data_IF_980531009170
#
_entry.id   IF_980531009170
#
_cell.length_a   1.000
_cell.length_b   1.000
_cell.length_c   1.000
_cell.angle_alpha   90.00
_cell.angle_beta   90.00
_cell.angle_gamma   90.00
#
_symmetry.space_group_name_H-M   'P 1'
#
loop_
_entity.id
_entity.type
_entity.pdbx_description
1 polymer ?
#
# COMPACT_ATOMS: atom_id res chain seq x y z
N UNK A 1 -12.83 -9.15 -21.71
CA UNK A 1 -13.21 -9.11 -19.86
C UNK A 1 -13.13 -10.27 -19.55
N UNK A 2 -12.63 -10.60 -18.41
CA UNK A 2 -12.69 -11.65 -16.73
C UNK A 2 -13.74 -11.18 -16.02
N UNK A 3 -14.02 -12.77 -15.40
CA UNK A 3 -14.73 -12.23 -14.07
C UNK A 3 -13.68 -11.99 -13.08
N UNK A 4 -13.95 -11.23 -12.21
CA UNK A 4 -13.35 -10.92 -11.11
C UNK A 4 -13.12 -11.90 -9.98
N UNK A 5 -14.28 -12.73 -9.78
CA UNK A 5 -14.00 -13.81 -8.95
C UNK A 5 -13.05 -14.78 -9.43
N UNK A 6 -13.13 -15.47 -10.76
CA UNK A 6 -12.99 -16.33 -11.33
C UNK A 6 -11.94 -16.58 -12.22
N UNK A 7 -11.37 -15.62 -12.47
CA UNK A 7 -10.78 -14.89 -13.55
C UNK A 7 -11.11 -16.04 -15.19
N UNK A 8 -12.22 -16.11 -14.79
CA UNK A 8 -12.78 -16.88 -16.65
C UNK A 8 -13.12 -15.73 -17.69
N UNK A 9 -12.10 -15.56 -18.97
CA UNK A 9 -12.80 -15.15 -19.84
C UNK A 9 -14.42 -14.76 -20.41
N UNK A 10 -14.99 -14.12 -20.46
CA UNK A 10 -16.10 -13.80 -20.70
C UNK A 10 -16.56 -13.46 -22.19
N UNK A 11 -16.97 -14.20 -22.23
CA UNK A 11 -17.21 -14.29 -24.30
C UNK A 11 -18.08 -12.83 -24.61
N UNK A 12 -17.70 -12.01 -25.31
CA UNK A 12 -18.41 -10.51 -25.72
C UNK A 12 -19.83 -10.98 -26.10
N UNK A 13 -20.39 -12.11 -26.81
CA UNK A 13 -21.76 -12.06 -26.86
C UNK A 13 -22.21 -12.57 -25.83
N UNK A 14 -21.74 -13.07 -24.51
CA UNK A 14 -22.05 -12.93 -23.05
C UNK A 14 -22.76 -11.93 -22.62
N UNK A 15 -23.97 -11.34 -22.21
CA UNK A 15 -24.47 -10.15 -21.28
C UNK A 15 -23.94 -10.33 -20.00
N UNK A 16 -22.53 -9.33 -19.60
CA UNK A 16 -21.85 -8.96 -19.10
C UNK A 16 -22.49 -8.66 -17.51
N UNK A 17 -22.82 -9.28 -16.78
CA UNK A 17 -24.06 -8.85 -15.31
C UNK A 17 -22.45 -8.39 -14.27
N UNK A 18 -22.95 -7.45 -13.81
CA UNK A 18 -22.00 -6.75 -12.23
C UNK A 18 -22.43 -6.83 -11.72
N UNK A 19 -21.70 -7.02 -10.19
CA UNK A 19 -22.53 -7.46 -9.24
C UNK A 19 -22.89 -5.63 -9.02
N UNK A 20 -23.84 -5.71 -7.89
CA UNK A 20 -24.66 -4.12 -7.85
C UNK A 20 -23.91 -3.34 -6.71
N UNK A 21 -23.69 -4.04 -6.24
CA UNK A 21 -22.46 -3.12 -4.83
C UNK A 21 -20.99 -3.21 -4.88
N UNK A 22 -20.29 -3.62 -5.60
CA UNK A 22 -18.74 -3.30 -6.11
C UNK A 22 -18.55 -3.44 -7.24
N UNK A 23 -19.90 -3.18 -8.26
CA UNK A 23 -20.10 -2.62 -9.51
C UNK A 23 -18.98 -3.68 -10.73
N UNK A 24 -17.71 -4.53 -10.29
CA UNK A 24 -16.94 -5.36 -11.23
C UNK A 24 -17.99 -6.75 -11.61
N UNK A 25 -17.06 -6.94 -12.94
CA UNK A 25 -17.94 -7.31 -13.89
C UNK A 25 -17.68 -8.97 -13.59
N UNK A 26 -18.72 -9.97 -13.31
CA UNK A 26 -18.82 -10.91 -12.62
C UNK A 26 -19.58 -12.05 -13.99
N UNK A 27 -19.12 -13.58 -13.57
CA UNK A 27 -19.81 -14.44 -14.56
C UNK A 27 -21.28 -15.06 -14.31
N UNK A 28 -21.96 -15.64 -14.43
CA UNK A 28 -23.09 -16.12 -14.27
C UNK A 28 -23.37 -16.60 -13.19
N UNK A 29 -22.09 -17.67 -12.88
CA UNK A 29 -21.58 -18.66 -11.87
C UNK A 29 -21.43 -18.10 -10.04
N UNK A 30 -20.66 -16.75 -10.75
CA UNK A 30 -20.56 -15.82 -9.36
C UNK A 30 -21.18 -14.91 -9.22
N UNK A 31 -22.60 -14.67 -10.03
CA UNK A 31 -23.35 -13.54 -9.51
C UNK A 31 -24.96 -13.75 -9.38
N UNK A 32 -24.26 -15.41 -7.93
CA UNK A 32 -25.59 -16.47 -7.85
C UNK A 32 -25.91 -15.92 -6.82
N UNK A 33 -25.53 -15.14 -5.79
CA UNK A 33 -26.07 -14.67 -4.60
C UNK A 33 -27.07 -12.66 -4.76
N UNK A 34 -28.07 -13.49 -3.65
CA UNK A 34 -29.10 -12.13 -3.72
C UNK A 34 -29.64 -11.47 -2.68
N UNK A 35 -29.35 -10.34 -2.64
CA UNK A 35 -30.09 -9.63 -1.19
C UNK A 35 -31.23 -8.60 -1.66
N UNK A 36 -32.03 -8.72 -0.31
CA UNK A 36 -32.74 -8.23 -0.64
C UNK A 36 -33.03 -6.58 -0.67
N UNK A 37 -33.57 -5.76 -1.55
CA UNK A 37 -33.50 -4.13 -1.42
C UNK A 37 -34.38 -3.57 0.30
N UNK A 38 -33.24 -2.89 0.49
CA UNK A 38 -33.93 -1.83 1.61
C UNK A 38 -34.90 -1.07 1.15
N UNK A 39 -35.16 -0.62 0.30
CA UNK A 39 -36.12 0.64 -0.42
C UNK A 39 -37.07 -0.03 -0.25
N UNK A 40 -38.02 0.21 0.72
CA UNK A 40 -39.53 -0.06 0.92
C UNK A 40 -40.63 0.97 0.60
N UNK A 41 -40.64 1.32 -1.14
CA UNK A 41 -41.45 1.86 -1.45
C UNK A 41 -41.48 1.30 -3.08
N UNK A 42 -42.93 1.22 -2.30
CA UNK A 42 -44.00 0.03 -3.69
C UNK A 42 -43.90 -0.89 -4.93
N UNK A 43 -44.75 -1.89 -4.62
CA UNK A 43 -45.13 -2.81 -5.04
C UNK A 43 -43.62 -3.92 -6.42
N UNK A 44 -43.16 -4.50 -5.15
CA UNK A 44 -42.46 -6.11 -5.56
C UNK A 44 -40.85 -5.81 -5.34
N UNK A 45 -40.57 -7.29 -4.60
CA UNK A 45 -39.55 -7.56 -3.41
C UNK A 45 -38.81 -7.50 -4.64
N UNK A 46 -37.58 -6.39 -4.75
CA UNK A 46 -36.73 -6.18 -6.14
C UNK A 46 -35.63 -6.80 -4.87
N UNK A 47 -35.14 -7.94 -5.20
CA UNK A 47 -34.04 -8.54 -4.92
C UNK A 47 -33.04 -8.68 -5.75
N UNK A 48 -31.68 -8.02 -4.83
CA UNK A 48 -30.93 -7.72 -6.38
C UNK A 48 -29.66 -8.63 -6.23
N UNK A 49 -28.74 -9.35 -7.43
CA UNK A 49 -27.50 -9.77 -7.48
C UNK A 49 -26.48 -9.50 -6.85
N UNK A 50 -25.33 -10.09 -6.24
CA UNK A 50 -24.40 -9.75 -5.79
C UNK A 50 -23.31 -10.57 -5.73
N UNK A 51 -21.68 -10.35 -5.72
CA UNK A 51 -20.99 -11.79 -5.45
C UNK A 51 -20.81 -12.01 -4.50
N UNK A 52 -20.06 -13.12 -4.18
CA UNK A 52 -19.71 -14.15 -2.47
C UNK A 52 -19.43 -13.15 -1.40
N UNK A 53 -18.44 -12.09 -2.28
CA UNK A 53 -17.63 -11.07 -1.17
C UNK A 53 -18.02 -10.26 -0.94
N UNK A 54 -19.86 -9.47 -1.50
CA UNK A 54 -20.43 -8.55 -0.94
C UNK A 54 -21.50 -9.28 -0.45
N UNK A 55 -22.20 -10.29 -0.55
CA UNK A 55 -22.82 -11.07 -0.26
C UNK A 55 -22.11 -11.39 1.48
N UNK A 56 -20.70 -11.83 1.60
CA UNK A 56 -21.07 -12.27 3.01
C UNK A 56 -20.47 -11.06 3.84
N UNK A 57 -20.42 -9.86 3.43
CA UNK A 57 -20.14 -8.89 4.22
C UNK A 57 -21.19 -7.81 4.21
N UNK A 58 -22.41 -8.36 3.67
CA UNK A 58 -23.29 -7.74 4.11
C UNK A 58 -24.48 -8.44 5.58
N UNK A 59 -24.16 -10.32 5.03
CA UNK A 59 -24.67 -11.03 6.05
C UNK A 59 -23.76 -11.00 6.84
N UNK A 60 -22.39 -11.27 7.10
CA UNK A 60 -21.93 -11.12 8.46
C UNK A 60 -21.23 -9.93 9.07
N UNK A 61 -22.45 -8.86 8.55
CA UNK A 61 -22.26 -7.75 9.77
C UNK A 61 -20.59 -7.44 9.95
N UNK A 62 -19.88 -7.69 9.35
CA UNK A 62 -18.38 -7.61 9.02
C UNK A 62 -18.47 -5.62 8.76
N UNK A 63 -18.09 -5.03 9.92
CA UNK A 63 -17.98 -3.35 9.54
C UNK A 63 -17.07 -3.05 8.67
N UNK A 64 -16.77 -2.25 7.58
CA UNK A 64 -16.33 -2.03 6.20
C UNK A 64 -14.80 -1.69 7.16
N UNK A 65 -13.47 -2.73 7.52
CA UNK A 65 -12.60 -2.06 7.71
C UNK A 65 -12.07 -1.51 6.86
N UNK A 66 -12.29 -1.06 5.54
CA UNK A 66 -11.94 -0.20 4.27
C UNK A 66 -12.67 0.72 4.08
N UNK A 67 -13.53 1.02 4.87
CA UNK A 67 -13.51 2.65 5.14
C UNK A 67 -12.84 3.23 6.00
N UNK A 68 -12.21 3.41 6.13
CA UNK A 68 -10.92 4.50 7.05
C UNK A 68 -10.88 5.76 6.20
N UNK A 69 -12.48 6.24 6.91
CA UNK A 69 -12.24 7.74 7.38
C UNK A 69 -10.91 7.91 7.62
N UNK A 70 -9.76 8.08 7.45
CA UNK A 70 -8.88 8.26 7.80
C UNK A 70 -9.12 9.92 8.27
N UNK A 71 -9.67 10.43 9.28
CA UNK A 71 -9.81 11.86 9.48
C UNK A 71 -8.03 12.30 9.11
N UNK A 72 -8.51 13.43 8.23
CA UNK A 72 -7.07 13.67 7.51
C UNK A 72 -6.29 14.75 8.82
N UNK A 73 -5.06 14.58 8.90
CA UNK A 73 -4.39 14.61 10.35
C UNK A 73 -4.83 15.85 10.92
N UNK A 74 -4.51 15.85 12.07
CA UNK A 74 -5.15 16.93 13.13
C UNK A 74 -4.64 18.47 12.35
N UNK A 75 -3.38 18.34 11.86
CA UNK A 75 -2.54 19.70 11.10
C UNK A 75 -3.44 20.08 9.89
N UNK A 76 -3.74 19.34 9.15
CA UNK A 76 -4.52 19.42 7.80
C UNK A 76 -5.52 20.12 8.02
N UNK A 77 -6.63 19.58 8.92
CA UNK A 77 -7.57 20.61 9.47
C UNK A 77 -7.68 21.90 10.00
N UNK A 78 -6.57 22.10 10.54
CA UNK A 78 -5.81 23.71 10.96
C UNK A 78 -5.63 24.36 9.55
N UNK A 79 -5.03 23.59 8.86
CA UNK A 79 -4.33 24.63 7.98
C UNK A 79 -5.53 25.04 6.74
N UNK A 80 -6.44 23.90 6.52
CA UNK A 80 -7.50 24.14 5.61
C UNK A 80 -8.57 25.71 5.91
N UNK A 81 -8.77 24.92 7.54
CA UNK A 81 -9.86 26.27 8.37
C UNK A 81 -9.12 27.94 8.26
N UNK A 82 -7.45 27.57 8.37
CA UNK A 82 -6.94 29.24 8.73
C UNK A 82 -6.85 29.57 7.02
N UNK A 83 -6.85 28.53 6.36
CA UNK A 83 -6.87 29.01 4.63
C UNK A 83 -8.50 29.71 4.27
N UNK A 84 -9.53 28.90 4.66
CA UNK A 84 -10.71 29.62 5.03
C UNK A 84 -10.94 30.91 5.04
N UNK A 85 -10.47 31.09 6.47
CA UNK A 85 -10.83 32.19 7.51
C UNK A 85 -9.82 33.03 7.17
N UNK A 86 -8.87 32.61 6.45
CA UNK A 86 -7.80 34.31 5.62
C UNK A 86 -8.55 34.49 4.50
N UNK A 87 -9.11 33.95 3.72
CA UNK A 87 -10.52 34.25 2.46
C UNK A 87 -11.47 34.81 2.59
N UNK A 88 -12.19 34.78 4.34
CA UNK A 88 -13.12 35.39 5.05
C UNK A 88 -12.94 36.77 5.12
N UNK A 89 -12.07 36.67 5.98
CA UNK A 89 -11.50 38.20 6.42
C UNK A 89 -11.40 38.85 5.68
N UNK A 90 -10.93 39.04 4.81
CA UNK A 90 -10.25 40.26 3.78
C UNK A 90 -10.57 39.90 1.93
N UNK A 91 -11.19 41.14 1.84
CA UNK A 91 -11.07 41.01 -0.08
C UNK A 91 -9.95 41.42 -0.14
N UNK A 92 -9.73 40.63 -0.86
CA UNK A 92 -7.80 40.99 -1.77
C UNK A 92 -7.98 42.19 -2.84
N UNK A 93 -7.66 43.26 -2.04
CA UNK A 93 -7.19 44.44 -2.87
C UNK A 93 -5.73 44.74 -3.30
N UNK A 94 -5.76 43.98 -4.73
CA UNK A 94 -4.46 43.88 -4.92
C UNK A 94 -3.31 45.16 -4.78
N UNK A 95 -2.42 45.14 -3.70
CA UNK A 95 -1.76 46.17 -3.46
C UNK A 95 -0.30 45.61 -4.40
N UNK A 96 0.34 46.47 -4.94
CA UNK A 96 1.65 45.97 -5.99
C UNK A 96 2.08 44.97 -5.29
N UNK A 97 2.62 43.88 -5.76
CA UNK A 97 3.37 42.54 -5.44
C UNK A 97 2.61 41.42 -6.24
N UNK A 98 4.08 40.32 -6.61
CA UNK A 98 3.31 39.47 -7.95
C UNK A 98 2.85 38.42 -7.29
N UNK A 99 1.41 38.42 -7.79
CA UNK A 99 0.53 37.40 -7.52
C UNK A 99 -0.01 36.62 -8.31
N UNK A 100 -0.01 35.38 -8.36
CA UNK A 100 -0.76 33.90 -9.28
C UNK A 100 -2.02 34.11 -8.98
N UNK A 101 -2.69 34.62 -9.88
CA UNK A 101 -4.21 34.65 -10.10
C UNK A 101 -4.69 33.61 -11.59
N UNK A 102 -5.59 33.13 -11.41
CA UNK A 102 -6.04 32.32 -12.98
C UNK A 102 -6.11 33.50 -13.96
N UNK A 103 -5.65 33.58 -14.96
CA UNK A 103 -5.65 34.40 -16.54
C UNK A 103 -6.71 34.01 -17.08
N UNK A 104 -7.61 35.24 -17.08
CA UNK A 104 -8.40 35.49 -18.01
C UNK A 104 -7.51 35.87 -19.53
N UNK A 105 -7.30 34.96 -20.24
CA UNK A 105 -6.26 35.74 -21.30
C UNK A 105 -6.88 36.60 -22.44
N UNK A 106 -6.47 37.76 -22.18
CA UNK A 106 -6.55 39.03 -22.88
C UNK A 106 -5.73 39.26 -24.08
N UNK A 107 -6.18 39.80 -25.14
CA UNK A 107 -5.93 39.06 -26.24
C UNK A 107 -4.14 39.57 -26.79
N UNK A 108 -4.01 40.90 -25.51
CA UNK A 108 -2.06 41.14 -25.93
C UNK A 108 -1.29 40.46 -24.78
N UNK A 109 -1.59 39.60 -24.32
CA UNK A 109 -0.73 39.17 -23.58
C UNK A 109 0.14 38.17 -23.83
N UNK A 110 -0.77 37.18 -24.97
CA UNK A 110 -0.14 36.40 -25.71
C UNK A 110 1.12 36.73 -26.40
N UNK A 111 1.65 37.76 -27.28
CA UNK A 111 2.33 38.31 -27.83
C UNK A 111 3.46 38.66 -27.00
N UNK A 112 3.50 39.52 -25.94
CA UNK A 112 4.02 39.89 -23.97
C UNK A 112 4.94 38.09 -24.19
N UNK A 113 3.85 37.65 -23.86
CA UNK A 113 4.58 35.58 -23.28
C UNK A 113 5.27 35.15 -24.60
N UNK A 114 4.74 35.37 -25.76
CA UNK A 114 6.23 34.52 -26.65
C UNK A 114 7.15 35.36 -26.83
N UNK A 115 7.43 36.92 -27.08
CA UNK A 115 8.25 37.91 -26.59
C UNK A 115 9.24 37.31 -25.35
N UNK A 116 8.99 37.40 -24.45
CA UNK A 116 9.25 36.43 -23.29
C UNK A 116 9.94 34.90 -23.19
N UNK A 117 9.04 34.40 -24.15
CA UNK A 117 10.09 32.61 -24.48
C UNK A 117 11.22 33.11 -25.25
N UNK A 118 10.99 33.92 -26.05
CA UNK A 118 12.09 33.89 -27.16
C UNK A 118 12.96 34.59 -26.44
N UNK A 119 13.05 35.56 -25.64
CA UNK A 119 13.65 36.12 -25.05
C UNK A 119 14.53 34.96 -24.17
N UNK A 120 13.98 33.88 -23.40
CA UNK A 120 14.36 33.33 -22.51
C UNK A 120 14.86 32.00 -23.04
N UNK A 121 14.63 31.71 -23.88
CA UNK A 121 15.16 30.63 -25.28
C UNK A 121 16.69 30.77 -25.99
N UNK A 122 16.48 32.35 -26.20
CA UNK A 122 17.92 32.96 -26.87
C UNK A 122 19.36 33.02 -25.50
N UNK A 123 18.72 33.35 -24.18
CA UNK A 123 19.85 33.12 -22.99
C UNK A 123 20.15 32.14 -22.53
N UNK A 124 19.44 31.28 -22.68
CA UNK A 124 19.47 29.56 -22.31
C UNK A 124 20.22 29.31 -23.37
N UNK A 125 20.39 29.34 -24.77
CA UNK A 125 20.91 28.47 -25.85
C UNK A 125 22.35 29.38 -25.52
N UNK A 126 22.86 30.27 -24.25
CA UNK A 126 24.07 31.04 -24.45
C UNK A 126 25.29 29.92 -23.71
N UNK A 127 24.55 29.11 -22.82
CA UNK A 127 24.89 28.61 -21.56
C UNK A 127 24.72 26.78 -21.76
N UNK A 128 24.32 26.33 -22.90
CA UNK A 128 24.30 25.07 -23.60
C UNK A 128 26.08 24.99 -24.02
N UNK A 129 26.70 23.50 -23.54
CA UNK A 129 27.59 22.93 -24.16
C UNK A 129 27.21 22.83 -25.79
N UNK A 130 28.42 23.62 -26.60
CA UNK A 130 28.19 23.01 -27.68
C UNK A 130 28.19 21.43 -28.05
N UNK A 131 27.73 21.31 -29.40
CA UNK A 131 28.05 19.79 -29.65
C UNK A 131 28.90 19.07 -30.14
N UNK A 132 30.04 20.30 -30.20
CA UNK A 132 31.12 19.51 -29.86
C UNK A 132 32.06 19.29 -29.00
N UNK A 133 31.31 20.30 -27.67
CA UNK A 133 32.01 19.33 -26.36
C UNK A 133 31.16 18.27 -25.75
N UNK A 134 29.82 18.22 -26.16
CA UNK A 134 29.18 17.07 -25.79
C UNK A 134 29.92 15.66 -26.95
N UNK A 135 30.13 15.83 -27.90
CA UNK A 135 30.88 14.82 -28.61
C UNK A 135 31.98 14.28 -28.03
N UNK A 136 33.07 15.59 -27.20
CA UNK A 136 34.04 15.52 -26.92
C UNK A 136 34.07 14.52 -25.32
N UNK A 137 32.77 14.81 -24.79
CA UNK A 137 32.29 14.10 -23.24
C UNK A 137 32.12 12.54 -23.34
N UNK A 138 31.19 12.95 -24.75
CA UNK A 138 30.79 11.38 -25.36
C UNK A 138 31.82 10.46 -25.50
N UNK A 139 33.12 10.93 -25.71
CA UNK A 139 34.07 10.08 -26.71
C UNK A 139 34.95 9.55 -25.13
N UNK A 140 34.75 10.19 -24.73
CA UNK A 140 36.05 10.97 -23.22
C UNK A 140 35.59 9.37 -22.35
N UNK A 141 33.75 9.22 -22.55
CA UNK A 141 33.07 8.14 -21.79
C UNK A 141 33.33 6.93 -22.08
N UNK A 142 32.96 6.91 -23.47
CA UNK A 142 33.20 5.46 -24.54
C UNK A 142 34.47 4.61 -24.01
N UNK A 143 35.76 6.21 -24.32
CA UNK A 143 37.31 5.62 -23.41
C UNK A 143 37.37 4.83 -22.17
N UNK A 144 36.36 5.96 -21.24
CA UNK A 144 36.13 5.41 -19.54
C UNK A 144 35.72 4.09 -19.63
N UNK A 145 34.83 3.75 -20.47
CA UNK A 145 34.35 2.21 -20.33
C UNK A 145 35.01 1.24 -20.79
N UNK A 146 36.11 1.43 -21.97
CA UNK A 146 36.45 0.87 -22.42
C UNK A 146 37.76 0.33 -21.66
N UNK A 147 38.24 1.66 -21.26
CA UNK A 147 39.09 1.11 -20.14
C UNK A 147 38.83 0.07 -19.10
N UNK A 148 37.67 0.26 -18.51
CA UNK A 148 36.93 -0.28 -17.01
C UNK A 148 37.23 -2.18 -17.50
N UNK A 149 36.74 -2.09 -18.71
CA UNK A 149 36.81 -3.57 -18.36
C UNK A 149 38.39 -4.79 -18.80
N UNK A 150 39.13 -3.66 -18.54
CA UNK A 150 40.89 -4.15 -18.71
C UNK A 150 40.86 -4.12 -17.10
N UNK A 151 40.83 -2.67 -16.54
CA UNK A 151 41.00 -2.66 -14.89
C UNK A 151 40.54 -3.54 -13.83
N UNK A 152 39.19 -4.39 -14.22
CA UNK A 152 38.58 -5.29 -13.34
C UNK A 152 39.72 -6.41 -13.04
N UNK A 153 40.73 -6.47 -13.36
CA UNK A 153 41.71 -7.51 -12.61
C UNK A 153 43.14 -6.72 -12.34
N UNK A 154 43.01 -6.56 -11.37
CA UNK A 154 43.90 -6.03 -10.17
C UNK A 154 44.00 -4.58 -9.33
N UNK A 155 43.45 -4.78 -8.11
CA UNK A 155 44.28 -4.35 -6.81
C UNK A 155 43.73 -5.56 -5.51
N UNK A 156 44.72 -5.45 -4.70
CA UNK A 156 44.52 -6.71 -3.52
C UNK A 156 43.93 -5.28 -2.70
N UNK A 157 43.00 -5.25 -2.33
CA UNK A 157 42.55 -4.44 -0.73
C UNK A 157 43.66 -5.02 0.43
N UNK A 158 44.50 -4.16 0.56
CA UNK A 158 45.25 -4.82 1.78
C UNK A 158 44.50 -5.31 3.40
N UNK A 159 45.26 -6.38 3.91
CA UNK A 159 43.81 -6.14 5.00
C UNK A 159 44.12 -4.86 6.13
N UNK A 160 44.56 -4.25 5.74
CA UNK A 160 44.41 -2.74 6.52
C UNK A 160 43.24 -2.07 6.10
N UNK A 161 42.71 -2.00 4.83
CA UNK A 161 41.89 -1.32 4.15
C UNK A 161 40.62 -1.79 5.12
N UNK A 162 40.82 -3.28 4.55
CA UNK A 162 38.95 -3.96 5.55
C UNK A 162 39.31 -3.71 6.83
N UNK A 163 39.84 -3.65 7.69
CA UNK A 163 40.01 -3.40 8.58
C UNK A 163 40.27 -2.00 8.98
N UNK A 164 40.05 -1.11 8.50
CA UNK A 164 39.85 0.08 8.59
C UNK A 164 38.20 0.78 8.27
N UNK A 165 37.27 0.04 7.26
CA UNK A 165 36.38 -0.01 6.81
C UNK A 165 35.51 -0.76 7.75
N UNK A 166 35.84 -2.04 8.62
CA UNK A 166 34.80 -2.30 9.67
C UNK A 166 34.97 -1.45 10.91
N UNK A 167 36.25 -0.95 11.40
CA UNK A 167 36.37 0.15 12.18
C UNK A 167 35.20 1.42 11.73
N UNK A 168 35.25 2.05 10.67
CA UNK A 168 34.39 2.56 10.24
C UNK A 168 32.35 3.06 10.23
N UNK A 169 32.21 1.82 10.23
CA UNK A 169 30.94 1.26 10.35
C UNK A 169 30.74 0.87 11.25
N UNK A 170 31.73 0.14 12.58
CA UNK A 170 30.94 0.45 13.82
C UNK A 170 30.87 1.55 14.23
N UNK A 171 31.23 2.56 14.29
CA UNK A 171 31.54 3.81 14.54
C UNK A 171 30.59 4.78 13.84
N UNK A 172 30.13 4.52 12.93
CA UNK A 172 29.00 4.65 12.11
C UNK A 172 27.43 4.79 12.75
N UNK A 173 27.42 2.96 13.31
CA UNK A 173 26.33 2.59 13.88
C UNK A 173 26.19 3.27 15.44
N UNK A 174 27.27 3.76 15.83
CA UNK A 174 26.89 4.00 17.53
C UNK A 174 26.71 5.38 17.56
N UNK A 175 27.44 6.00 16.43
CA UNK A 175 26.74 7.46 16.15
C UNK A 175 25.17 7.76 15.50
N UNK A 176 24.39 6.49 14.87
CA UNK A 176 23.86 6.65 14.43
C UNK A 176 22.31 6.30 16.00
N UNK A 177 23.11 5.19 17.00
CA UNK A 177 22.26 4.80 18.13
C UNK A 177 22.33 5.99 19.17
N UNK A 178 23.46 6.91 18.87
CA UNK A 178 23.45 7.99 19.92
C UNK A 178 22.47 9.27 19.29
N UNK A 179 22.60 9.45 18.39
CA UNK A 179 21.52 10.72 17.50
C UNK A 179 20.14 10.29 17.98
N UNK A 180 19.53 8.90 17.29
CA UNK A 180 18.32 8.95 17.23
C UNK A 180 17.60 7.97 18.23
N UNK A 181 18.37 8.28 19.68
CA UNK A 181 17.62 8.09 21.15
C UNK A 181 16.82 7.10 21.24
N UNK A 182 16.57 5.59 20.71
CA UNK A 182 15.54 4.74 21.20
C UNK A 182 15.69 4.89 22.86
N UNK A 183 14.22 5.23 23.38
CA UNK A 183 14.41 4.95 24.88
C UNK A 183 14.26 2.84 24.28
N UNK A 184 15.47 2.33 24.73
CA UNK A 184 15.07 1.48 25.36
C UNK A 184 14.33 0.98 26.92
N UNK A 185 13.28 1.21 27.16
CA UNK A 185 12.15 1.19 28.04
C UNK A 185 10.81 1.03 27.57
N UNK A 186 10.50 0.14 28.04
CA UNK A 186 9.49 -0.80 29.16
C UNK A 186 8.84 -2.12 28.94
N UNK A 187 9.82 -3.37 28.94
CA UNK A 187 8.87 -4.36 29.68
C UNK A 187 7.09 -4.17 29.28
N UNK A 188 6.22 -4.66 28.12
CA UNK A 188 5.51 -5.01 27.90
C UNK A 188 5.18 -6.42 27.87
N UNK A 189 5.03 -6.91 29.26
CA UNK A 189 3.92 -8.56 29.78
C UNK A 189 4.57 -9.62 28.45
N UNK A 190 4.52 -10.99 28.90
CA UNK A 190 5.01 -11.55 27.74
C UNK A 190 4.28 -12.06 26.87
N UNK A 191 4.62 -11.63 25.88
CA UNK A 191 3.45 -12.13 24.58
C UNK A 191 3.82 -13.36 24.32
N UNK A 192 4.01 -14.31 25.07
CA UNK A 192 3.69 -15.29 24.67
C UNK A 192 3.33 -15.75 23.28
N UNK A 193 4.00 -16.18 22.26
CA UNK A 193 3.77 -16.46 21.04
C UNK A 193 2.37 -16.45 20.53
N UNK A 194 1.45 -16.25 20.22
CA UNK A 194 -0.12 -16.56 20.07
C UNK A 194 0.06 -17.44 19.17
N UNK A 195 -0.08 -19.05 19.60
CA UNK A 195 -0.40 -20.18 19.20
C UNK A 195 -1.34 -19.71 17.85
N UNK A 196 -1.77 -19.81 16.86
CA UNK A 196 -2.56 -20.08 16.08
C UNK A 196 -2.92 -21.64 15.76
N UNK A 197 -4.46 -22.03 14.96
CA UNK A 197 -4.84 -22.87 14.80
C UNK A 197 -4.38 -23.16 13.24
N UNK A 198 -3.61 -24.52 13.51
CA UNK A 198 -3.12 -25.04 12.15
C UNK A 198 -3.76 -25.67 10.65
N UNK A 199 -4.99 -25.97 11.09
CA UNK A 199 -6.04 -25.51 9.61
C UNK A 199 -6.60 -24.59 9.30
N UNK A 200 -6.48 -23.17 9.95
CA UNK A 200 -7.12 -22.37 9.45
C UNK A 200 -6.41 -20.87 9.30
N UNK A 201 -4.97 -21.10 10.27
CA UNK A 201 -3.89 -19.77 10.56
C UNK A 201 -4.92 -18.45 10.62
N UNK A 202 -6.76 -18.35 10.68
CA UNK A 202 -6.65 -17.38 11.10
C UNK A 202 -7.33 -17.05 13.13
N UNK A 203 -7.88 -18.23 13.22
CA UNK A 203 -8.12 -18.52 14.58
C UNK A 203 -6.76 -18.74 15.74
N UNK A 204 -6.99 -18.13 16.86
CA UNK A 204 -5.73 -18.60 18.16
C UNK A 204 -6.47 -19.97 18.33
N UNK A 205 -5.20 -20.48 18.48
CA UNK A 205 -5.29 -22.12 18.95
C UNK A 205 -5.59 -22.07 20.41
N UNK A 206 -6.99 -22.88 20.79
CA UNK A 206 -7.47 -22.89 22.22
C UNK A 206 -7.08 -24.44 22.62
N UNK A 207 -7.13 -25.49 21.65
CA UNK A 207 -7.49 -27.20 21.61
C UNK A 207 -6.31 -27.62 21.65
N UNK A 208 -5.35 -28.54 21.88
CA UNK A 208 -4.43 -29.54 21.22
C UNK A 208 -4.60 -30.57 21.63
N UNK A 209 -4.49 -31.13 20.38
CA UNK A 209 -4.80 -32.95 20.33
C UNK A 209 -3.31 -34.00 20.29
N UNK A 210 -3.21 -34.55 21.31
CA UNK A 210 -1.99 -35.44 21.59
C UNK A 210 -2.16 -36.70 20.39
N UNK A 211 -2.84 -37.04 20.31
CA UNK A 211 -3.14 -38.12 19.05
C UNK A 211 -2.87 -37.33 17.86
N UNK A 212 -2.92 -36.52 17.66
CA UNK A 212 -2.24 -35.80 16.43
C UNK A 212 -0.93 -34.69 16.10
N UNK A 213 -0.24 -35.72 17.05
CA UNK A 213 1.57 -34.96 17.43
C UNK A 213 1.47 -33.78 17.82
N UNK A 214 0.58 -33.69 18.79
CA UNK A 214 0.01 -32.68 19.78
C UNK A 214 -0.75 -30.89 19.00
N UNK A 215 -0.66 -31.11 17.40
CA UNK A 215 -1.47 -30.23 16.53
C UNK A 215 -2.17 -29.10 17.74
N UNK A 216 -2.02 -27.83 17.46
CA UNK A 216 -3.30 -26.81 18.00
C UNK A 216 -4.22 -26.45 16.87
N UNK A 217 -5.32 -26.57 17.58
CA UNK A 217 -6.22 -26.45 16.39
C UNK A 217 -7.68 -24.96 17.66
N UNK A 218 -7.85 -24.50 16.82
CA UNK A 218 -8.87 -24.06 17.35
C UNK A 218 -10.48 -24.49 17.34
N UNK A 219 -11.19 -24.56 18.69
CA UNK A 219 -12.67 -25.13 18.97
C UNK A 219 -13.38 -25.85 17.48
N UNK A 220 -13.40 -24.70 16.63
CA UNK A 220 -14.12 -25.00 15.39
C UNK A 220 -13.43 -25.92 14.72
N UNK A 221 -12.43 -26.16 13.80
CA UNK A 221 -11.53 -26.43 13.69
C UNK A 221 -11.32 -28.10 14.13
N UNK A 222 -11.40 -27.82 15.01
CA UNK A 222 -10.98 -29.09 16.03
C UNK A 222 -12.34 -30.00 15.81
N UNK A 223 -13.27 -29.74 16.69
CA UNK A 223 -14.89 -30.43 16.04
C UNK A 223 -15.13 -30.87 15.08
N UNK A 224 -14.73 -30.38 13.52
CA UNK A 224 -15.06 -30.31 12.36
C UNK A 224 -13.92 -31.59 11.72
N UNK A 225 -12.76 -30.98 12.15
CA UNK A 225 -11.84 -32.78 11.76
C UNK A 225 -11.76 -33.58 12.79
N UNK A 226 -12.32 -33.64 13.56
CA UNK A 226 -12.76 -35.04 15.09
C UNK A 226 -13.87 -35.60 15.25
N UNK A 227 -14.94 -34.80 14.27
CA UNK A 227 -16.29 -35.36 14.33
C UNK A 227 -16.34 -36.81 13.75
N UNK A 228 -15.35 -37.50 13.05
CA UNK A 228 -15.42 -38.84 12.21
C UNK A 228 -15.39 -40.12 13.22
N UNK A 229 -15.64 -41.12 12.99
CA UNK A 229 -15.96 -42.17 14.11
C UNK A 229 -14.18 -42.93 14.25
N UNK A 230 -13.71 -42.85 13.55
CA UNK A 230 -12.48 -43.32 13.63
C UNK A 230 -12.10 -41.88 14.59
N UNK A 231 -11.66 -41.15 14.24
CA UNK A 231 -11.00 -39.92 15.12
C UNK A 231 -11.80 -40.13 16.90
N UNK A 232 -12.83 -40.91 17.38
CA UNK A 232 -12.96 -41.21 18.42
C UNK A 232 -12.07 -40.87 20.00
N UNK A 233 -10.88 -41.46 19.44
CA UNK A 233 -10.19 -41.44 20.92
C UNK A 233 -9.44 -40.60 20.41
N UNK A 234 -9.54 -39.26 19.84
CA UNK A 234 -8.75 -38.24 19.86
C UNK A 234 -9.13 -37.08 20.83
N UNK A 235 -8.59 -36.85 21.79
CA UNK A 235 -9.06 -36.17 23.10
C UNK A 235 -8.53 -34.34 23.24
N UNK A 236 -9.46 -33.42 23.29
CA UNK A 236 -9.38 -32.41 23.14
C UNK A 236 -8.57 -31.88 24.24
N UNK A 237 -7.32 -31.25 24.72
CA UNK A 237 -6.70 -30.96 25.68
C UNK A 237 -6.52 -28.71 25.75
N UNK A 238 -7.62 -28.26 26.42
CA UNK A 238 -7.17 -26.78 26.48
C UNK A 238 -5.96 -26.51 26.72
N UNK A 239 -5.42 -25.01 25.61
CA UNK A 239 -4.37 -24.70 26.01
C UNK A 239 -4.24 -23.39 26.88
N UNK A 240 -3.58 -24.00 27.78
CA UNK A 240 -3.79 -22.95 29.47
C UNK A 240 -2.12 -22.73 29.41
N UNK A 241 -2.06 -21.27 29.96
CA UNK A 241 -0.56 -20.94 29.74
C UNK A 241 0.57 -21.90 30.56
N UNK A 242 0.11 -23.13 31.49
CA UNK A 242 1.17 -23.85 32.23
C UNK A 242 1.49 -24.95 30.99
N UNK A 243 0.91 -24.74 29.95
CA UNK A 243 1.07 -26.42 29.08
C UNK A 243 1.87 -25.00 27.81
N UNK A 244 2.44 -24.56 27.87
CA UNK A 244 3.29 -23.55 26.67
C UNK A 244 4.71 -24.67 26.88
N UNK A 245 5.30 -24.85 26.65
CA UNK A 245 6.04 -25.59 27.02
C UNK A 245 7.30 -24.90 26.11
#
# INVERSE_FOLDING_TARGET
>A
MSCHQCAKKLPFRSQQSHCQMCKFIMCKKCLCNTLPSQDSSTYKDKSFKVCLECYEKVTKNIPDTDNREIEPPKLFKKRVEELKNRTAIRPVRPAAGPTCSPILSRPGDTAKLAQRLDALTADERQNLPTEAELQTRLNALSNFISTRQIDSLSKPKTSEDEVKNIIDEAQDAARIATKHGIPLEEEKSPTSERIYCSLCDENVATVICPACMDDEFCNHCFLRAHKSKLLRHHESIPITKANMK
#
